data_IF_713469070600
#
_entry.id   IF_713469070600
#
_cell.length_a   1.000
_cell.length_b   1.000
_cell.length_c   1.000
_cell.angle_alpha   90.00
_cell.angle_beta   90.00
_cell.angle_gamma   90.00
#
_symmetry.space_group_name_H-M   'P 1'
#
loop_
_entity.id
_entity.type
_entity.pdbx_description
1 polymer ?
#
# COMPACT_ATOMS: atom_id res chain seq x y z
N UNK A 1 17.35 4.49 -18.16
CA UNK A 1 17.51 5.07 -16.52
C UNK A 1 16.06 5.36 -16.52
N UNK A 2 15.17 4.39 -15.64
CA UNK A 2 13.52 4.66 -15.51
C UNK A 2 13.63 5.68 -14.36
N UNK A 3 12.92 7.05 -14.09
CA UNK A 3 12.45 7.75 -13.11
C UNK A 3 11.87 7.13 -12.03
N UNK A 4 12.25 5.83 -11.71
CA UNK A 4 11.12 5.18 -10.51
C UNK A 4 10.87 5.71 -9.13
N UNK A 5 11.99 6.62 -8.91
CA UNK A 5 11.52 7.54 -7.43
C UNK A 5 10.73 8.24 -7.54
N UNK A 6 10.80 9.26 -8.80
CA UNK A 6 9.35 10.19 -9.23
C UNK A 6 8.57 10.10 -9.41
N UNK A 7 7.93 8.92 -10.03
CA UNK A 7 6.54 7.98 -10.43
C UNK A 7 5.99 7.35 -8.89
N UNK A 8 6.88 7.01 -8.20
CA UNK A 8 6.48 6.50 -6.83
C UNK A 8 6.32 7.32 -5.96
N UNK A 9 7.05 8.70 -5.80
CA UNK A 9 6.69 9.57 -5.08
C UNK A 9 4.90 9.88 -5.39
N UNK A 10 4.89 10.64 -6.66
CA UNK A 10 3.94 10.77 -6.92
C UNK A 10 2.92 9.85 -6.90
N UNK A 11 2.99 8.82 -7.67
CA UNK A 11 1.39 7.56 -7.02
C UNK A 11 1.18 7.07 -5.59
N UNK A 12 2.23 7.37 -4.56
CA UNK A 12 1.94 7.29 -2.94
C UNK A 12 1.52 8.88 -2.47
N UNK A 13 1.57 9.61 -3.32
CA UNK A 13 0.96 10.99 -2.93
C UNK A 13 -0.37 11.22 -3.59
N UNK A 14 -0.32 10.61 -4.55
CA UNK A 14 -1.72 10.52 -5.20
C UNK A 14 -3.19 9.27 -4.11
N UNK A 15 -2.35 8.29 -3.87
CA UNK A 15 -3.29 7.24 -3.12
C UNK A 15 -3.90 7.69 -1.76
N UNK A 16 -3.35 8.89 -1.35
CA UNK A 16 -3.52 9.35 -0.13
C UNK A 16 -4.20 10.83 -0.32
N UNK A 17 -4.84 10.84 -2.14
CA UNK A 17 -4.95 12.61 -2.12
C UNK A 17 -6.25 12.76 -1.18
N UNK A 18 -5.81 14.10 -0.56
CA UNK A 18 -7.27 14.18 0.33
C UNK A 18 -8.08 13.54 1.12
N UNK A 19 -7.15 12.79 1.18
CA UNK A 19 -7.72 11.68 2.46
C UNK A 19 -8.57 12.96 3.91
N UNK A 20 -9.51 11.96 4.23
CA UNK A 20 -10.59 12.85 4.71
C UNK A 20 -10.95 14.03 4.61
N UNK A 21 -11.10 14.90 3.73
CA UNK A 21 -12.05 15.92 2.61
C UNK A 21 -13.01 15.60 2.27
N UNK A 22 -13.98 15.64 2.70
CA UNK A 22 -15.39 16.28 2.39
C UNK A 22 -15.55 17.75 1.35
N UNK A 23 -15.95 17.42 0.14
CA UNK A 23 -15.78 18.46 -0.56
C UNK A 23 -17.27 18.83 -1.29
N UNK A 24 -17.77 17.48 -1.72
CA UNK A 24 -18.94 17.13 -2.22
C UNK A 24 -18.79 15.84 -3.00
N UNK A 25 -19.93 15.05 -3.46
CA UNK A 25 -20.28 14.10 -4.19
C UNK A 25 -19.36 13.71 -5.41
N UNK A 26 -19.83 14.32 -6.03
CA UNK A 26 -19.10 14.17 -7.30
C UNK A 26 -17.73 14.44 -7.44
N UNK A 27 -17.02 14.95 -6.62
CA UNK A 27 -15.36 15.34 -6.36
C UNK A 27 -15.16 14.37 -5.23
N UNK A 28 -15.69 13.91 -4.30
CA UNK A 28 -15.49 12.61 -3.52
C UNK A 28 -15.37 11.63 -4.75
N UNK A 29 -16.07 11.06 -5.39
CA UNK A 29 -16.05 9.76 -6.14
C UNK A 29 -14.78 10.33 -7.48
N UNK A 30 -14.88 11.28 -7.66
CA UNK A 30 -13.34 11.55 -8.72
C UNK A 30 -12.38 11.13 -8.07
N UNK A 31 -11.90 11.71 -6.69
CA UNK A 31 -11.57 11.73 -5.74
C UNK A 31 -11.30 10.36 -4.81
N UNK A 32 -12.04 9.62 -4.92
CA UNK A 32 -12.07 7.98 -4.51
C UNK A 32 -11.40 6.96 -5.45
N UNK A 33 -11.49 6.87 -6.73
CA UNK A 33 -11.14 6.76 -8.29
C UNK A 33 -9.77 7.06 -8.65
N UNK A 34 -9.24 8.33 -7.98
CA UNK A 34 -7.89 8.73 -8.16
C UNK A 34 -6.93 7.58 -7.09
N UNK A 35 -7.43 7.58 -6.04
CA UNK A 35 -6.86 6.60 -4.54
C UNK A 35 -6.89 5.31 -4.89
N UNK A 36 -8.12 4.62 -5.47
CA UNK A 36 -8.18 3.52 -5.48
C UNK A 36 -7.10 2.56 -7.24
N UNK A 37 -7.27 3.88 -8.25
CA UNK A 37 -6.30 3.68 -9.03
C UNK A 37 -4.78 3.50 -8.89
N UNK A 38 -4.54 4.78 -8.48
CA UNK A 38 -3.22 5.05 -7.83
C UNK A 38 -2.71 4.05 -6.49
N UNK A 39 -3.75 3.10 -5.54
CA UNK A 39 -3.53 1.62 -5.28
C UNK A 39 -3.31 0.60 -6.09
N UNK A 40 -3.56 0.90 -6.61
CA UNK A 40 -3.73 -0.83 -7.90
C UNK A 40 -2.39 -0.44 -8.73
N UNK A 41 -2.00 0.80 -8.85
CA UNK A 41 -0.69 0.69 -9.96
C UNK A 41 0.69 0.64 -8.87
N UNK A 42 0.15 1.14 -7.18
CA UNK A 42 0.91 0.58 -6.81
C UNK A 42 1.70 -0.93 -6.49
N UNK A 43 0.41 -1.35 -6.28
CA UNK A 43 0.30 -3.29 -6.41
C UNK A 43 0.95 -3.58 -7.29
N UNK A 44 1.07 -3.14 -8.85
CA UNK A 44 1.13 -3.76 -9.73
C UNK A 44 3.19 -3.52 -9.57
N UNK A 45 3.18 -2.65 -9.72
CA UNK A 45 4.63 -1.71 -9.31
C UNK A 45 5.83 -2.94 -8.23
N UNK A 46 4.62 -3.01 -7.00
CA UNK A 46 5.29 -3.93 -6.47
C UNK A 46 5.34 -5.46 -6.49
N UNK A 47 4.20 -6.08 -7.20
CA UNK A 47 4.23 -7.31 -7.86
C UNK A 47 5.10 -7.54 -9.03
N UNK A 48 5.54 -6.23 -9.87
CA UNK A 48 6.22 -6.75 -11.17
C UNK A 48 7.86 -6.02 -10.95
N UNK A 49 7.86 -5.71 -9.49
CA UNK A 49 8.84 -4.96 -9.27
C UNK A 49 10.17 -5.89 -8.46
N UNK A 50 11.96 -5.71 -9.29
CA UNK A 50 13.01 -6.31 -8.61
C UNK A 50 13.03 -6.18 -7.38
N UNK A 51 14.21 -6.50 -6.48
CA UNK A 51 15.25 -6.36 -5.40
C UNK A 51 14.60 -4.31 -5.50
N UNK A 52 15.57 -3.87 -6.42
CA UNK A 52 15.68 -2.39 -6.82
C UNK A 52 14.15 -1.29 -6.37
N UNK A 53 13.00 -2.27 -7.23
CA UNK A 53 12.19 -1.72 -6.65
C UNK A 53 11.24 -1.61 -5.62
N UNK A 54 11.58 -2.73 -5.02
CA UNK A 54 11.13 -3.07 -3.72
C UNK A 54 11.70 -2.46 -2.48
N UNK A 55 13.30 -1.97 -2.73
CA UNK A 55 14.04 -0.97 -1.94
C UNK A 55 13.30 0.19 -2.20
N UNK A 56 12.96 0.61 -2.75
CA UNK A 56 12.30 1.81 -3.37
C UNK A 56 11.22 2.17 -2.83
N UNK A 57 9.97 0.99 -3.08
CA UNK A 57 8.92 1.17 -1.98
C UNK A 57 8.81 1.00 -0.78
N UNK A 58 9.88 0.57 -0.28
CA UNK A 58 10.27 0.82 1.46
C UNK A 58 10.62 2.44 1.92
N UNK A 59 11.21 2.66 0.80
CA UNK A 59 12.15 3.86 1.05
C UNK A 59 10.95 4.93 1.22
N UNK A 60 10.21 4.90 0.24
CA UNK A 60 9.12 5.71 -0.05
C UNK A 60 7.04 5.28 1.16
N UNK A 61 7.82 4.43 2.03
CA UNK A 61 7.23 4.26 2.91
C UNK A 61 5.60 3.09 2.46
N UNK A 62 6.00 2.51 1.20
CA UNK A 62 4.78 2.08 0.96
C UNK A 62 3.67 1.17 1.17
N UNK A 63 4.47 0.67 2.79
CA UNK A 63 3.67 -0.38 3.72
C UNK A 63 2.78 0.35 4.78
N UNK A 64 3.51 1.60 4.96
CA UNK A 64 2.64 2.95 6.11
C UNK A 64 1.34 3.54 4.90
N UNK A 65 1.89 3.99 3.61
CA UNK A 65 1.41 4.57 2.94
C UNK A 65 -0.55 3.65 2.77
N UNK A 66 0.06 2.13 2.40
CA UNK A 66 -0.96 1.40 2.14
C UNK A 66 -2.23 0.85 3.49
N UNK A 67 -1.36 1.02 4.55
CA UNK A 67 -2.02 1.18 5.76
C UNK A 67 -2.79 2.29 6.36
N UNK A 68 -2.12 3.40 5.87
CA UNK A 68 -2.97 4.63 6.33
C UNK A 68 -4.29 4.57 4.95
N UNK A 69 -4.31 4.26 4.15
CA UNK A 69 -5.33 4.31 2.98
C UNK A 69 -6.43 3.33 3.22
N UNK A 70 -5.91 2.60 4.24
CA UNK A 70 -7.37 1.42 4.17
C UNK A 70 -7.96 1.90 5.63
N UNK A 71 -7.62 2.43 7.01
CA UNK A 71 -7.47 2.54 7.48
C UNK A 71 -8.63 3.99 7.70
N UNK A 72 -8.12 4.88 6.80
CA UNK A 72 -8.95 5.98 6.67
C UNK A 72 -10.22 5.69 5.49
N UNK A 73 -10.57 4.47 5.31
CA UNK A 73 -11.67 4.17 4.49
C UNK A 73 -13.09 4.41 5.21
N UNK A 74 -13.07 5.53 5.23
CA UNK A 74 -14.55 6.04 6.09
C UNK A 74 -15.80 5.50 5.63
N UNK A 75 -15.96 4.91 5.14
CA UNK A 75 -17.91 4.31 5.23
C UNK A 75 -18.29 3.29 5.06
N UNK A 76 -19.98 3.01 4.52
CA UNK A 76 -20.67 1.58 4.41
C UNK A 76 -20.64 1.16 3.14
N UNK A 77 -20.61 0.14 2.88
CA UNK A 77 -20.82 -1.08 2.09
C UNK A 77 -19.98 -1.45 1.42
N UNK A 78 -20.10 -2.72 0.58
CA UNK A 78 -19.64 -3.76 -0.10
C UNK A 78 -18.18 -3.82 -0.90
N UNK A 79 -18.43 -2.16 -1.73
CA UNK A 79 -17.55 -2.11 -2.14
C UNK A 79 -15.69 -2.01 -1.28
N UNK A 80 -16.41 -1.27 -0.13
CA UNK A 80 -15.01 -0.86 0.60
C UNK A 80 -14.65 -1.97 1.68
N UNK A 81 -15.44 -2.92 1.57
CA UNK A 81 -14.87 -4.21 2.41
C UNK A 81 -13.76 -4.72 1.45
N UNK A 82 -14.45 -5.02 0.55
CA UNK A 82 -13.42 -5.07 -1.37
C UNK A 82 -11.80 -4.61 -1.09
N UNK A 83 -11.98 -3.14 -1.05
CA UNK A 83 -11.19 -2.23 -1.09
C UNK A 83 -9.90 -2.89 0.38
N UNK A 84 -10.47 -2.71 1.42
CA UNK A 84 -9.68 -3.00 2.79
C UNK A 84 -9.15 -4.38 2.66
N UNK A 85 -9.96 -5.22 2.12
CA UNK A 85 -9.49 -6.78 2.12
C UNK A 85 -8.47 -6.50 1.48
N UNK A 86 -8.42 -6.14 0.06
CA UNK A 86 -7.34 -6.02 -1.28
C UNK A 86 -6.45 -5.19 -0.62
N UNK A 87 -6.20 -3.97 0.20
CA UNK A 87 -4.98 -2.83 0.82
C UNK A 87 -4.52 -3.80 1.67
N UNK A 88 -5.16 -5.15 2.69
CA UNK A 88 -4.88 -5.67 3.87
C UNK A 88 -3.91 -7.09 3.04
N UNK A 89 -4.55 -7.36 1.81
CA UNK A 89 -3.71 -8.53 1.10
C UNK A 89 -2.88 -8.13 0.58
N UNK A 90 -2.50 -6.95 -0.15
CA UNK A 90 -1.23 -6.26 -0.51
C UNK A 90 -0.17 -6.11 0.70
N UNK A 91 -0.52 -5.66 1.30
CA UNK A 91 0.72 -5.56 2.89
C UNK A 91 1.19 -6.58 2.89
N UNK A 92 0.16 -7.38 3.80
CA UNK A 92 0.80 -9.11 3.54
C UNK A 92 1.95 -9.78 2.57
N UNK A 93 1.21 -10.07 1.64
CA UNK A 93 2.19 -10.21 0.12
C UNK A 93 3.41 -9.50 0.04
N UNK A 94 3.62 -8.31 0.21
CA UNK A 94 4.86 -7.17 0.50
C UNK A 94 5.59 -7.83 1.49
N UNK A 95 5.09 -8.27 3.13
CA UNK A 95 6.07 -8.00 3.95
C UNK A 95 6.32 -9.97 4.19
N UNK A 96 5.53 -10.63 3.65
CA UNK A 96 6.13 -12.23 3.29
C UNK A 96 6.78 -12.00 1.88
N UNK A 97 6.47 -11.72 0.96
CA UNK A 97 7.72 -11.48 0.04
C UNK A 97 9.25 -10.96 0.68
N UNK A 98 8.99 -9.98 1.46
CA UNK A 98 10.56 -9.07 1.60
C UNK A 98 11.06 -10.38 2.89
N UNK A 99 10.30 -11.00 3.40
CA UNK A 99 10.69 -11.82 4.50
C UNK A 99 11.18 -13.11 3.59
N UNK A 100 10.35 -13.98 2.90
CA UNK A 100 11.18 -14.91 2.07
C UNK A 100 11.86 -14.91 0.72
N UNK A 101 11.35 -13.46 0.85
CA UNK A 101 12.05 -13.76 -1.30
C UNK A 101 10.63 -14.06 -2.40
N UNK A 102 11.41 -14.26 -3.56
CA UNK A 102 10.76 -14.53 -4.75
C UNK A 102 11.32 -15.44 -5.66
N UNK A 103 10.53 -16.43 -5.62
CA UNK A 103 10.97 -17.49 -6.23
C UNK A 103 10.03 -18.35 -7.19
N UNK A 104 9.35 -17.48 -8.37
CA UNK A 104 8.84 -17.77 -8.86
C UNK A 104 8.74 -17.76 -10.20
N UNK A 105 8.13 -18.39 -11.35
CA UNK A 105 8.51 -18.28 -12.31
C UNK A 105 7.72 -16.71 -13.27
N UNK A 106 7.07 -16.66 -12.13
CA UNK A 106 6.09 -15.42 -13.21
C UNK A 106 6.54 -13.99 -12.62
N UNK A 107 7.59 -13.92 -11.03
CA UNK A 107 7.84 -12.54 -11.05
C UNK A 107 9.23 -12.39 -11.01
N UNK A 108 9.98 -11.40 -11.19
CA UNK A 108 10.89 -11.42 -11.20
C UNK A 108 11.82 -11.50 -9.24
N UNK A 109 12.65 -12.56 -9.73
CA UNK A 109 13.44 -13.03 -8.82
C UNK A 109 14.40 -12.12 -7.88
N UNK A 110 14.07 -12.56 -5.95
CA UNK A 110 15.10 -11.94 -5.37
C UNK A 110 15.39 -12.52 -4.26
N UNK A 111 16.34 -12.12 -3.70
CA UNK A 111 16.68 -12.91 -2.16
C UNK A 111 15.52 -12.60 -1.55
N UNK A 112 15.55 -12.84 -0.05
CA UNK A 112 14.84 -12.49 1.21
C UNK A 112 15.39 -11.19 1.74
N UNK A 113 15.00 -10.28 1.73
CA UNK A 113 15.08 -8.88 2.26
C UNK A 113 14.63 -8.58 3.56
N UNK A 114 15.11 -9.00 4.75
CA UNK A 114 14.57 -8.95 6.32
C UNK A 114 14.93 -8.06 6.39
N UNK A 115 16.31 -7.15 6.45
CA UNK A 115 16.54 -6.01 6.83
C UNK A 115 15.32 -4.58 6.11
N UNK A 116 14.94 -5.16 5.04
CA UNK A 116 13.75 -3.85 4.76
C UNK A 116 12.52 -4.72 5.32
N UNK A 117 12.08 -5.97 5.44
CA UNK A 117 11.12 -6.03 5.79
C UNK A 117 10.92 -5.83 7.30
N UNK A 118 11.65 -5.68 8.49
CA UNK A 118 11.62 -5.07 9.18
C UNK A 118 11.44 -3.17 9.48
N UNK A 119 12.39 -2.80 8.79
CA UNK A 119 12.10 -1.48 8.39
C UNK A 119 10.72 -0.96 8.09
N UNK A 120 9.96 -2.08 7.32
CA UNK A 120 8.51 -1.57 6.93
C UNK A 120 7.48 -1.82 7.76
N UNK A 121 7.81 -2.65 9.03
CA UNK A 121 7.15 -2.98 10.18
C UNK A 121 7.70 -2.15 11.11
N UNK A 122 8.68 -1.65 11.65
CA UNK A 122 8.84 -0.33 12.18
C UNK A 122 7.95 0.68 11.58
N UNK A 123 8.13 1.51 10.51
CA UNK A 123 7.16 2.18 9.92
C UNK A 123 6.02 2.10 10.18
N UNK A 124 5.32 0.72 9.73
CA UNK A 124 4.20 0.86 9.83
C UNK A 124 3.50 1.26 11.49
N UNK A 125 4.65 0.69 12.82
CA UNK A 125 4.37 0.63 14.25
C UNK A 125 4.25 2.43 14.42
N UNK A 126 5.66 2.81 14.55
CA UNK A 126 5.53 4.10 14.32
C UNK A 126 4.58 5.63 14.37
N UNK A 127 3.58 4.81 13.02
CA UNK A 127 1.98 5.60 12.74
C UNK A 127 1.36 5.13 13.43
N UNK A 128 1.01 3.89 14.32
CA UNK A 128 -0.02 3.01 14.81
C UNK A 128 -0.75 2.26 14.20
N UNK A 129 -0.13 2.22 12.52
CA UNK A 129 -1.18 1.21 11.60
C UNK A 129 -1.26 -0.09 12.28
N UNK A 130 -0.68 -0.99 13.24
CA UNK A 130 -1.00 -1.95 13.48
C UNK A 130 -2.19 -1.69 14.14
N UNK A 131 -2.66 -0.42 14.95
CA UNK A 131 -3.77 -0.15 16.27
C UNK A 131 -5.33 -0.29 15.06
N UNK A 132 -4.65 0.42 13.53
CA UNK A 132 -5.73 1.27 13.16
C UNK A 132 -6.30 -0.31 11.99
N UNK A 133 -5.55 -1.35 11.91
CA UNK A 133 -5.67 -2.64 11.32
C UNK A 133 -6.68 -3.30 12.19
N UNK A 134 -6.11 -3.53 13.45
CA UNK A 134 -7.39 -4.46 14.46
C UNK A 134 -8.05 -3.88 14.76
N UNK A 135 -8.29 -2.28 14.95
CA UNK A 135 -9.67 -1.73 15.35
C UNK A 135 -10.60 -2.00 13.96
N UNK A 136 -9.95 -2.10 12.67
CA UNK A 136 -10.58 -2.67 11.10
C UNK A 136 -11.38 -3.99 11.71
N UNK A 137 -10.45 -4.76 11.70
CA UNK A 137 -10.65 -6.61 11.79
C UNK A 137 -11.58 -6.90 13.23
N UNK A 138 -11.83 -5.98 14.18
CA UNK A 138 -12.63 -6.16 15.18
C UNK A 138 -13.87 -5.26 15.00
N UNK A 139 -14.18 -4.73 14.33
CA UNK A 139 -15.09 -3.79 13.94
C UNK A 139 -16.13 -4.11 13.29
N UNK A 140 -16.53 -5.97 12.96
CA UNK A 140 -17.36 -6.89 12.28
C UNK A 140 -18.35 -6.78 13.51
#
# INVERSE_FOLDING_TARGET
MIQIPKLLKSITTLSLYKIDVHIGQELDQMRLEIRCNSRWCLYWIQVWGDEQVQSELVNKRYGRVTSISICTAGGKGEEQDQEIYNGLKYIFSFLRELHAGRNNDWKPFFQPLPLLARRTEEQMEEEGAREEIDAQMNNN
#
